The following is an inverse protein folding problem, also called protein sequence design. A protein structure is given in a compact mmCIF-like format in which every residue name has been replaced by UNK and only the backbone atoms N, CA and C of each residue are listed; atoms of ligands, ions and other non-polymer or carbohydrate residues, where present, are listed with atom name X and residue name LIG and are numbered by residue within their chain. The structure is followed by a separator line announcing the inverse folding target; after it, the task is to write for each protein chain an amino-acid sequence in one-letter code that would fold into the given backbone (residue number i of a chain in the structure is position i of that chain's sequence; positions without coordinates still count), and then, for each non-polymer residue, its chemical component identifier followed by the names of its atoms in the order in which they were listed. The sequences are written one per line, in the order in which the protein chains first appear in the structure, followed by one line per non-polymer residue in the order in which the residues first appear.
data_IF_260121084047
#
_entry.id   IF_260121084047
#
_cell.length_a   1.000
_cell.length_b   1.000
_cell.length_c   1.000
_cell.angle_alpha   90.00
_cell.angle_beta   90.00
_cell.angle_gamma   90.00
#
_symmetry.space_group_name_H-M   'P 1'
#
loop_
_entity.id
_entity.type
_entity.pdbx_description
1 polymer ?
#
# COMPACT_ATOMS: atom_id res chain seq x y z
N UNK A 1 -11.52 -15.73 -9.96
CA UNK A 1 -10.64 -16.93 -9.46
C UNK A 1 -12.75 -17.70 -9.31
N UNK A 2 -12.86 -19.43 -9.78
CA UNK A 2 -13.32 -19.94 -9.63
C UNK A 2 -12.91 -20.80 -9.02
N UNK A 3 -13.46 -21.59 -7.62
CA UNK A 3 -13.19 -22.92 -6.72
C UNK A 3 -14.65 -23.58 -6.87
N UNK A 4 -14.38 -24.55 -7.55
CA UNK A 4 -15.29 -25.82 -7.30
C UNK A 4 -15.30 -26.82 -6.86
N UNK A 5 -16.12 -27.12 -5.93
CA UNK A 5 -16.85 -28.55 -5.05
C UNK A 5 -15.81 -29.59 -5.62
N UNK A 6 -15.49 -30.44 -5.06
CA UNK A 6 -14.53 -31.75 -5.19
C UNK A 6 -15.58 -33.04 -5.07
N UNK A 7 -16.48 -32.40 -5.01
CA UNK A 7 -17.53 -34.14 -4.81
C UNK A 7 -18.53 -33.32 -4.31
N UNK A 8 -20.05 -34.43 -3.92
CA UNK A 8 -21.25 -34.41 -3.39
C UNK A 8 -21.16 -33.80 -2.33
N UNK A 9 -21.78 -32.70 -1.85
CA UNK A 9 -21.56 -32.25 -0.33
C UNK A 9 -22.09 -32.71 0.93
N UNK A 10 -21.55 -32.83 1.48
CA UNK A 10 -21.82 -33.46 3.23
C UNK A 10 -22.03 -32.61 4.21
N UNK A 11 -22.37 -33.29 5.35
CA UNK A 11 -22.89 -32.08 6.49
C UNK A 11 -21.56 -31.54 7.11
N UNK A 12 -20.02 -32.18 7.11
CA UNK A 12 -18.41 -31.57 7.37
C UNK A 12 -18.63 -30.35 6.64
N UNK A 13 -18.82 -30.31 5.24
CA UNK A 13 -18.84 -29.43 4.70
C UNK A 13 -19.61 -28.17 5.36
N UNK A 14 -20.61 -28.14 5.70
CA UNK A 14 -21.30 -27.00 6.81
C UNK A 14 -20.22 -26.66 7.46
N UNK A 15 -19.49 -27.29 8.39
CA UNK A 15 -19.14 -27.24 9.64
C UNK A 15 -18.00 -26.56 9.66
N UNK A 16 -17.01 -26.54 8.37
CA UNK A 16 -15.28 -26.44 7.87
C UNK A 16 -15.59 -25.33 7.36
N UNK A 17 -14.31 -24.45 8.09
CA UNK A 17 -13.95 -23.64 7.52
C UNK A 17 -12.90 -23.20 6.24
N UNK A 18 -13.29 -22.68 5.30
CA UNK A 18 -12.35 -22.88 4.07
C UNK A 18 -11.13 -21.23 4.05
N UNK A 19 -9.56 -22.11 4.09
CA UNK A 19 -8.86 -21.35 4.25
C UNK A 19 -8.26 -21.26 2.40
N UNK A 20 -7.75 -19.89 2.13
CA UNK A 20 -7.12 -20.11 0.81
C UNK A 20 -6.27 -19.19 0.39
N UNK A 21 -4.92 -19.33 0.34
CA UNK A 21 -4.02 -18.37 -0.60
C UNK A 21 -4.08 -18.04 -1.71
N UNK A 22 -4.12 -16.63 -2.20
CA UNK A 22 -4.32 -16.36 -3.76
C UNK A 22 -2.99 -15.36 -3.61
N UNK A 23 -2.02 -16.03 -4.06
CA UNK A 23 -0.52 -15.47 -4.89
C UNK A 23 -0.87 -14.27 -5.65
N UNK A 24 0.38 -13.30 -5.29
CA UNK A 24 0.80 -12.55 -7.17
C UNK A 24 -0.59 -11.65 -7.65
N UNK A 25 -1.31 -11.18 -6.17
CA UNK A 25 -2.34 -10.06 -6.83
C UNK A 25 -1.72 -8.86 -6.79
N UNK A 26 -1.82 -7.74 -7.26
CA UNK A 26 -1.54 -6.75 -7.61
C UNK A 26 -2.50 -5.40 -7.72
N UNK A 27 -1.82 -4.57 -6.20
CA UNK A 27 -3.04 -3.68 -6.04
C UNK A 27 -2.63 -2.18 -7.09
N UNK A 28 -4.12 -2.14 -8.06
CA UNK A 28 -3.46 -1.03 -9.42
C UNK A 28 -3.49 0.46 -8.66
N UNK A 29 -3.63 0.91 -7.68
CA UNK A 29 -3.43 2.18 -7.05
C UNK A 29 -2.33 1.97 -5.90
N UNK A 30 -1.50 3.28 -5.19
CA UNK A 30 -0.67 3.53 -4.49
C UNK A 30 -1.94 4.53 -3.85
N UNK A 31 -1.81 4.29 -2.65
CA UNK A 31 -3.20 4.79 -1.59
C UNK A 31 -3.40 5.60 -1.68
N UNK A 32 -4.30 6.86 -2.30
CA UNK A 32 -4.11 8.26 -2.38
C UNK A 32 -5.20 9.08 -1.43
N UNK A 33 -5.06 7.87 -0.21
CA UNK A 33 -6.22 8.24 0.96
C UNK A 33 -7.39 7.30 0.79
N UNK A 34 -7.58 6.47 -0.62
CA UNK A 34 -8.69 6.23 -1.29
C UNK A 34 -9.12 5.37 0.25
N UNK A 35 -10.70 5.16 -0.08
CA UNK A 35 -11.49 4.18 1.22
C UNK A 35 -10.53 2.79 1.35
N UNK A 36 -11.00 1.65 1.79
CA UNK A 36 -10.47 0.56 1.93
C UNK A 36 -11.55 -0.31 0.80
N UNK A 37 -11.53 -0.63 -0.27
CA UNK A 37 -12.21 -1.42 -1.12
C UNK A 37 -13.02 -2.53 -1.09
N UNK A 38 -13.99 -3.04 -1.36
CA UNK A 38 -14.59 -4.18 -0.87
C UNK A 38 -14.14 -5.76 -1.71
N UNK A 39 -13.86 -6.65 -0.94
CA UNK A 39 -13.76 -8.38 -1.50
C UNK A 39 -14.91 -8.64 -1.22
N UNK A 40 -15.42 -8.79 -2.62
CA UNK A 40 -16.87 -9.61 -2.82
C UNK A 40 -16.81 -11.34 -3.18
N UNK A 41 -17.37 -12.39 -1.93
CA UNK A 41 -17.17 -13.37 -2.85
C UNK A 41 -18.44 -13.69 -2.95
N UNK A 42 -19.07 -14.47 -3.89
CA UNK A 42 -20.31 -14.95 -4.35
C UNK A 42 -20.25 -16.76 -4.19
N UNK A 43 -20.96 -17.10 -3.57
CA UNK A 43 -21.27 -18.68 -3.66
C UNK A 43 -22.43 -18.63 -5.05
N UNK A 44 -22.06 -19.65 -6.00
CA UNK A 44 -22.46 -19.74 -7.37
C UNK A 44 -22.88 -21.25 -7.41
N UNK A 45 -23.83 -21.61 -8.61
CA UNK A 45 -24.37 -22.73 -8.86
C UNK A 45 -23.77 -22.95 -9.95
N UNK A 46 -23.88 -24.45 -10.52
CA UNK A 46 -23.30 -24.59 -11.46
C UNK A 46 -23.89 -23.69 -13.32
N UNK A 47 -24.99 -23.27 -12.93
CA UNK A 47 -25.76 -22.24 -13.65
C UNK A 47 -25.12 -20.64 -13.78
N UNK A 48 -24.36 -20.27 -12.78
CA UNK A 48 -23.41 -19.37 -12.41
C UNK A 48 -24.39 -18.44 -12.19
N UNK A 49 -25.57 -19.00 -11.62
CA UNK A 49 -26.55 -17.78 -10.47
C UNK A 49 -25.89 -17.97 -9.03
N UNK A 50 -26.13 -16.66 -8.46
CA UNK A 50 -25.64 -16.34 -7.26
C UNK A 50 -26.59 -16.52 -6.35
N UNK A 51 -25.90 -17.71 -5.25
CA UNK A 51 -26.67 -18.36 -4.26
C UNK A 51 -26.63 -17.63 -3.13
N UNK A 52 -25.81 -16.93 -2.59
CA UNK A 52 -25.07 -15.81 -1.52
C UNK A 52 -23.69 -14.82 -2.16
N UNK A 53 -23.93 -13.99 -1.05
CA UNK A 53 -22.78 -12.71 -1.37
C UNK A 53 -22.52 -12.62 0.22
N UNK A 54 -20.99 -12.55 -0.11
CA UNK A 54 -20.08 -11.74 1.40
C UNK A 54 -19.67 -11.18 1.07
N UNK A 55 -19.58 -9.78 1.20
CA UNK A 55 -18.31 -8.86 1.47
C UNK A 55 -17.45 -8.76 2.47
N UNK A 56 -16.29 -8.55 2.10
CA UNK A 56 -15.06 -8.91 3.16
C UNK A 56 -14.88 -6.90 2.92
N UNK A 57 -14.58 -6.50 4.30
CA UNK A 57 -13.78 -4.94 3.50
C UNK A 57 -12.27 -5.21 4.02
N UNK A 58 -11.69 -4.50 2.65
CA UNK A 58 -10.14 -4.61 1.83
C UNK A 58 -9.40 -4.35 2.83
N UNK A 59 -7.79 -4.69 3.19
CA UNK A 59 -7.09 -4.49 3.88
C UNK A 59 -7.03 -3.06 3.84
N UNK A 60 -7.29 -2.45 4.09
CA UNK A 60 -5.75 -0.39 3.99
C UNK A 60 -4.47 -0.76 4.20
N UNK A 61 -4.00 -0.89 2.58
CA UNK A 61 -2.48 -0.69 2.75
C UNK A 61 -2.67 0.73 3.32
N UNK A 62 -1.71 1.00 4.28
CA UNK A 62 -1.57 2.15 4.82
C UNK A 62 -0.33 3.62 4.15
N UNK A 63 -0.91 4.45 3.46
CA UNK A 63 -0.62 5.48 2.81
C UNK A 63 1.48 5.34 2.88
N UNK A 64 1.72 5.89 2.11
CA UNK A 64 3.20 6.78 1.43
C UNK A 64 3.60 7.57 2.62
N UNK A 65 4.14 6.75 3.82
CA UNK A 65 5.02 7.58 5.12
C UNK A 65 6.57 7.62 4.33
N UNK A 66 6.98 8.76 4.33
CA UNK A 66 8.63 9.19 4.28
C UNK A 66 8.98 8.59 5.61
N UNK A 67 8.54 6.81 5.52
CA UNK A 67 9.32 6.62 6.52
C UNK A 67 10.36 6.63 7.14
N UNK A 68 11.13 7.05 8.02
CA UNK A 68 12.65 7.16 8.37
C UNK A 68 13.35 6.08 8.39
N UNK A 69 13.18 5.24 7.40
CA UNK A 69 14.26 4.06 6.57
C UNK A 69 15.09 4.89 5.84
N UNK A 70 15.95 5.15 6.20
CA UNK A 70 17.06 5.65 5.88
C UNK A 70 17.26 7.33 5.66
N UNK A 71 16.51 7.82 6.18
CA UNK A 71 16.20 9.03 5.93
C UNK A 71 17.13 9.83 6.99
N UNK A 72 18.52 10.18 6.23
CA UNK A 72 19.40 11.49 7.00
C UNK A 72 19.47 12.59 6.57
N UNK A 73 20.24 13.48 7.11
CA UNK A 73 20.50 14.94 6.93
C UNK A 73 21.69 15.19 7.28
N UNK A 74 22.55 15.54 6.56
CA UNK A 74 24.33 15.77 7.03
C UNK A 74 24.64 17.21 6.09
N UNK A 75 25.50 17.88 7.12
CA UNK A 75 25.96 19.38 6.31
C UNK A 75 27.24 19.04 6.84
N UNK A 76 28.16 19.56 5.66
CA UNK A 76 29.57 19.50 5.34
C UNK A 76 30.16 20.98 4.73
N UNK A 77 30.70 21.87 5.21
CA UNK A 77 31.21 21.67 6.35
C UNK A 77 29.88 22.42 7.65
N UNK A 78 30.09 22.14 9.06
CA UNK A 78 28.80 22.71 9.66
C UNK A 78 29.28 23.52 10.54
N UNK A 79 30.64 24.80 10.01
CA UNK A 79 30.96 25.93 10.79
C UNK A 79 29.52 27.36 10.11
N UNK A 80 29.29 27.74 11.19
CA UNK A 80 28.41 28.60 11.02
C UNK A 80 28.42 29.78 10.12
N UNK A 81 27.96 30.19 9.08
CA UNK A 81 28.15 31.43 8.41
C UNK A 81 29.05 30.96 7.12
N UNK A 82 29.75 29.17 7.18
CA UNK A 82 30.40 29.43 6.09
C UNK A 82 29.19 28.68 4.85
N UNK A 83 29.29 28.17 3.90
CA UNK A 83 28.23 27.99 2.47
C UNK A 83 28.48 26.25 2.63
N UNK A 84 27.95 25.74 2.92
CA UNK A 84 27.98 23.87 3.29
C UNK A 84 26.92 23.46 2.75
N UNK A 85 27.35 22.27 1.70
CA UNK A 85 26.68 21.09 1.17
C UNK A 85 25.76 20.38 2.05
N UNK A 86 24.51 20.49 1.71
CA UNK A 86 23.17 19.45 2.72
C UNK A 86 22.87 18.66 1.50
N UNK A 87 23.25 17.17 2.27
CA UNK A 87 22.86 15.62 2.20
C UNK A 87 21.50 15.30 2.52
N UNK A 88 21.02 15.38 1.84
CA UNK A 88 19.68 14.77 2.11
C UNK A 88 19.11 13.07 2.08
N UNK A 89 18.98 12.10 2.85
CA UNK A 89 18.64 10.90 1.99
C UNK A 89 17.41 10.29 2.48
N UNK A 90 16.43 9.90 1.74
CA UNK A 90 15.41 9.39 2.29
C UNK A 90 14.81 8.27 1.31
N UNK A 91 13.77 7.62 1.66
CA UNK A 91 12.86 6.66 0.68
C UNK A 91 11.76 6.86 0.54
N UNK A 92 11.18 6.37 -0.13
CA UNK A 92 9.45 6.13 -0.71
C UNK A 92 8.95 4.47 -0.32
N UNK A 93 8.09 4.52 0.15
CA UNK A 93 7.07 3.20 0.08
C UNK A 93 6.41 2.82 -0.77
N UNK A 94 6.86 3.02 -1.95
CA UNK A 94 5.89 3.15 -3.50
C UNK A 94 6.66 3.74 -4.28
N UNK A 95 5.76 4.49 -5.73
CA UNK A 95 6.59 4.75 -6.70
C UNK A 95 5.87 6.41 -6.68
N UNK A 96 6.64 7.20 -6.98
CA UNK A 96 6.37 8.84 -7.01
C UNK A 96 5.69 8.98 -8.30
N UNK A 97 4.35 9.14 -8.92
CA UNK A 97 3.38 9.84 -9.86
C UNK A 97 3.86 10.24 -10.44
N UNK A 98 3.38 10.14 -11.94
CA UNK A 98 3.62 11.43 -12.90
C UNK A 98 3.10 12.53 -12.20
N UNK A 99 4.24 13.91 -12.20
CA UNK A 99 3.40 15.09 -11.66
C UNK A 99 3.94 15.41 -10.27
N UNK A 100 4.28 14.00 -9.52
CA UNK A 100 4.30 14.21 -8.47
C UNK A 100 5.98 14.92 -8.30
N UNK A 101 6.05 15.32 -6.86
CA UNK A 101 7.60 16.06 -6.92
C UNK A 101 7.75 16.23 -5.06
N UNK A 102 8.96 16.78 -4.98
CA UNK A 102 8.93 16.33 -3.36
C UNK A 102 9.61 18.00 -3.19
N UNK A 103 9.48 18.83 -2.12
CA UNK A 103 9.04 19.65 -1.52
C UNK A 103 10.29 19.83 -0.33
N UNK A 104 11.18 20.81 -0.20
CA UNK A 104 12.30 20.87 0.83
C UNK A 104 11.80 21.90 1.36
N UNK A 105 11.63 22.66 2.63
CA UNK A 105 11.66 23.70 3.70
C UNK A 105 12.91 23.61 4.24
N UNK A 106 13.32 24.89 4.25
CA UNK A 106 15.01 24.96 5.17
C UNK A 106 14.14 25.89 6.45
N UNK A 107 14.98 25.58 7.62
CA UNK A 107 14.64 26.71 8.54
C UNK A 107 14.98 27.77 8.26
N UNK A 108 14.53 29.23 9.26
CA UNK A 108 14.42 30.47 8.64
C UNK A 108 16.11 30.70 9.17
N UNK A 109 17.02 31.20 8.29
CA UNK A 109 18.50 31.66 8.45
C UNK A 109 19.35 30.18 7.39
N UNK A 110 18.92 29.76 7.41
CA UNK A 110 19.50 28.95 5.48
C UNK A 110 19.08 29.44 4.43
N UNK A 111 19.81 29.81 4.08
CA UNK A 111 19.48 30.33 2.30
C UNK A 111 20.36 29.69 1.44
N UNK A 112 20.04 28.96 0.11
CA UNK A 112 20.61 29.05 -0.94
C UNK A 112 21.48 30.30 -1.45
N UNK A 113 22.62 30.18 -1.26
CA UNK A 113 23.84 30.76 -1.96
C UNK A 113 24.09 30.57 -2.82
N UNK A 114 24.20 31.10 -4.05
CA UNK A 114 24.55 31.09 -5.42
C UNK A 114 25.97 31.44 -5.82
#
# INVERSE_FOLDING_TARGET
ITLGGLGAPTVADSEGGFEWVITNIRNPYANDGDAAGSIVVNLKNSADAVLDTHTLTAMTITQNDLTFFNSSVSLSPNSAGVPADVKLSFGTFGYVPPGGYFFVTFPDGFVVVN
#
